data_IF_174877060819
#
_entry.id   IF_174877060819
#
_cell.length_a   1.000
_cell.length_b   1.000
_cell.length_c   1.000
_cell.angle_alpha   90.00
_cell.angle_beta   90.00
_cell.angle_gamma   90.00
#
_symmetry.space_group_name_H-M   'P 1'
#
loop_
_entity.id
_entity.type
_entity.pdbx_description
1 polymer ?
#
# COMPACT_ATOMS: atom_id res chain seq x y z
N UNK A 1 4.28 -29.03 -22.44
CA UNK A 1 2.70 -28.22 -22.43
C UNK A 1 3.20 -27.79 -20.94
N UNK A 2 3.40 -26.26 -21.29
CA UNK A 2 3.07 -24.99 -20.87
C UNK A 2 1.50 -25.02 -20.51
N UNK A 3 1.64 -25.09 -18.75
CA UNK A 3 0.36 -24.43 -18.40
C UNK A 3 -0.15 -22.62 -18.66
N UNK A 4 -0.92 -22.58 -19.19
CA UNK A 4 -1.35 -20.97 -19.59
C UNK A 4 -1.41 -19.91 -18.27
N UNK A 5 -0.25 -19.20 -18.12
CA UNK A 5 -0.01 -18.62 -16.98
C UNK A 5 -1.63 -17.72 -17.31
N UNK A 6 -2.45 -17.94 -16.70
CA UNK A 6 -3.70 -17.75 -16.57
C UNK A 6 -3.87 -16.18 -15.90
N UNK A 7 -3.59 -15.47 -16.80
CA UNK A 7 -4.11 -13.81 -16.08
C UNK A 7 -4.73 -13.72 -15.29
N UNK A 8 -6.24 -14.40 -15.60
CA UNK A 8 -7.18 -14.33 -14.21
C UNK A 8 -6.71 -14.72 -13.40
N UNK A 9 -5.74 -15.47 -12.52
CA UNK A 9 -5.50 -15.76 -10.95
C UNK A 9 -4.53 -14.57 -10.40
N UNK A 10 -3.35 -14.02 -11.57
CA UNK A 10 -3.07 -12.83 -10.93
C UNK A 10 -3.81 -11.38 -10.71
N UNK A 11 -4.76 -11.14 -11.47
CA UNK A 11 -5.37 -10.29 -11.69
C UNK A 11 -6.31 -10.41 -10.58
N UNK A 12 -7.21 -11.12 -9.95
CA UNK A 12 -8.06 -11.38 -9.07
C UNK A 12 -7.22 -11.20 -7.52
N UNK A 13 -6.22 -11.52 -7.61
CA UNK A 13 -5.43 -11.20 -5.94
C UNK A 13 -4.64 -9.62 -5.95
N UNK A 14 -4.51 -9.39 -6.96
CA UNK A 14 -4.23 -7.49 -6.36
C UNK A 14 -4.65 -6.37 -5.95
N UNK A 15 -6.47 -6.77 -6.00
CA UNK A 15 -7.15 -5.95 -5.20
C UNK A 15 -6.59 -6.27 -3.40
N UNK A 16 -6.64 -7.08 -3.56
CA UNK A 16 -6.81 -7.73 -2.17
C UNK A 16 -5.59 -7.38 -1.70
N UNK A 17 -4.11 -7.95 -2.47
CA UNK A 17 -2.70 -7.27 -2.38
C UNK A 17 -2.73 -5.52 -2.21
N UNK A 18 -2.95 -5.30 -2.56
CA UNK A 18 -3.65 -3.50 -2.29
C UNK A 18 -3.79 -3.07 -0.96
N UNK A 19 -5.19 -3.43 -0.58
CA UNK A 19 -6.30 -3.65 0.66
C UNK A 19 -5.07 -3.96 1.80
N UNK A 20 -4.47 -5.01 1.57
CA UNK A 20 -3.27 -5.82 2.42
C UNK A 20 -2.01 -4.73 3.06
N UNK A 21 -1.75 -4.07 1.85
CA UNK A 21 -0.54 -3.33 2.04
C UNK A 21 -1.19 -2.11 2.63
N UNK A 22 -1.94 -1.03 2.84
CA UNK A 22 -2.71 -0.37 3.06
C UNK A 22 -3.14 -0.89 4.55
N UNK A 23 -3.40 -2.16 5.01
CA UNK A 23 -3.96 -2.56 6.28
C UNK A 23 -2.32 -2.34 6.67
N UNK A 24 -1.23 -2.92 6.28
CA UNK A 24 -0.27 -2.98 7.47
C UNK A 24 0.37 -1.62 7.00
N UNK A 25 -0.09 -0.84 6.41
CA UNK A 25 0.43 0.38 6.50
C UNK A 25 0.42 1.11 8.02
N UNK A 26 -1.51 1.10 8.07
CA UNK A 26 -2.07 1.62 9.02
C UNK A 26 -1.70 1.04 10.49
N UNK A 27 -1.19 -0.65 10.47
CA UNK A 27 -0.87 -1.17 11.47
C UNK A 27 0.54 -0.26 11.92
N UNK A 28 1.38 0.04 10.71
CA UNK A 28 3.01 0.56 11.32
C UNK A 28 2.58 1.88 11.54
N UNK A 29 1.47 2.46 11.16
CA UNK A 29 1.51 3.91 12.13
C UNK A 29 0.99 3.29 13.32
N UNK A 30 0.14 3.01 13.44
CA UNK A 30 -0.73 2.78 14.91
C UNK A 30 1.07 2.57 15.91
N UNK A 31 1.83 1.47 15.63
CA UNK A 31 3.10 1.03 16.40
C UNK A 31 3.70 2.37 16.46
N UNK A 32 3.69 2.81 15.71
CA UNK A 32 4.79 4.11 15.92
C UNK A 32 4.04 5.12 16.39
N UNK A 33 2.89 5.42 16.55
CA UNK A 33 2.02 6.16 17.49
C UNK A 33 1.99 5.68 18.99
N UNK A 34 1.93 4.44 19.21
CA UNK A 34 1.92 3.85 20.54
C UNK A 34 4.09 3.29 21.10
N UNK A 35 4.71 4.08 19.70
CA UNK A 35 5.78 4.19 20.53
C UNK A 35 6.02 5.63 20.97
N UNK A 36 5.82 6.77 19.88
CA UNK A 36 5.65 7.87 20.44
C UNK A 36 4.87 7.99 22.04
N UNK A 37 3.44 7.46 22.54
CA UNK A 37 3.53 7.79 23.64
C UNK A 37 3.81 6.80 24.49
N UNK A 38 4.86 5.68 24.33
CA UNK A 38 5.98 5.00 25.14
C UNK A 38 7.00 6.22 25.66
N UNK A 39 7.66 6.73 24.47
CA UNK A 39 8.71 7.64 24.17
C UNK A 39 8.27 8.68 25.19
N UNK A 40 7.50 9.14 25.13
CA UNK A 40 6.96 10.80 25.49
C UNK A 40 7.47 11.21 27.28
N UNK A 41 7.42 10.25 28.60
CA UNK A 41 8.04 10.37 29.23
C UNK A 41 9.92 10.75 29.52
N UNK A 42 10.37 9.80 28.72
CA UNK A 42 11.77 9.81 28.23
C UNK A 42 12.36 11.30 27.58
N UNK A 43 11.11 11.61 26.81
CA UNK A 43 11.22 12.76 25.86
C UNK A 43 11.09 14.03 26.61
N UNK A 44 10.00 13.99 27.41
CA UNK A 44 10.06 14.99 28.75
C UNK A 44 10.86 15.44 28.89
N UNK A 45 11.88 14.44 29.53
CA UNK A 45 13.27 14.82 30.01
C UNK A 45 14.50 15.21 29.39
N UNK A 46 14.39 15.06 28.13
CA UNK A 46 15.33 15.65 27.03
C UNK A 46 15.21 16.80 27.34
N UNK A 47 16.24 17.32 27.14
CA UNK A 47 17.17 19.36 26.79
C UNK A 47 18.22 19.14 25.82
N UNK A 48 17.73 20.07 24.57
CA UNK A 48 18.78 20.63 24.04
C UNK A 48 18.80 19.86 22.70
N UNK A 49 19.84 18.98 22.60
CA UNK A 49 20.33 18.16 21.12
C UNK A 49 19.24 17.16 21.42
N UNK A 50 18.86 16.30 22.11
CA UNK A 50 18.60 15.10 22.06
C UNK A 50 16.66 15.34 21.85
N UNK A 51 16.16 16.32 22.21
CA UNK A 51 14.99 16.88 21.33
C UNK A 51 14.95 16.67 20.22
N UNK A 52 15.76 17.53 19.78
CA UNK A 52 16.14 18.17 18.18
C UNK A 52 16.01 16.84 17.60
N UNK A 53 17.12 15.91 17.54
CA UNK A 53 17.17 14.63 16.78
C UNK A 53 16.03 13.69 16.71
N UNK A 54 14.93 13.51 18.25
CA UNK A 54 13.52 13.06 18.30
C UNK A 54 12.74 13.12 16.82
N UNK A 55 12.96 14.86 16.92
CA UNK A 55 11.99 15.56 16.34
C UNK A 55 11.86 15.21 14.96
N UNK A 56 13.10 15.32 14.41
CA UNK A 56 13.60 15.28 13.28
C UNK A 56 13.70 13.53 12.93
N UNK A 57 13.63 12.31 13.76
CA UNK A 57 13.22 10.90 13.37
C UNK A 57 11.87 10.69 13.38
N UNK A 58 11.14 11.51 14.09
CA UNK A 58 9.44 11.72 14.60
C UNK A 58 8.37 12.31 12.90
N UNK A 59 9.50 13.18 12.61
CA UNK A 59 9.24 14.02 10.99
C UNK A 59 8.99 13.11 9.77
N UNK A 60 10.77 12.51 10.00
CA UNK A 60 10.95 11.47 9.03
C UNK A 60 10.30 10.12 8.50
N UNK A 61 9.73 9.63 9.81
CA UNK A 61 9.51 8.41 9.60
C UNK A 61 7.52 8.48 9.42
N UNK A 62 6.95 9.37 9.66
CA UNK A 62 5.88 10.16 9.30
C UNK A 62 5.35 10.47 7.83
N UNK A 63 6.54 11.23 7.00
CA UNK A 63 6.68 11.73 6.11
C UNK A 63 6.98 10.71 5.21
N UNK A 64 8.14 9.24 5.70
CA UNK A 64 7.91 8.21 4.65
C UNK A 64 6.40 7.51 5.04
N UNK A 65 6.20 6.69 5.98
CA UNK A 65 4.74 6.19 5.95
C UNK A 65 3.25 7.29 4.94
N UNK A 66 3.46 8.17 5.31
CA UNK A 66 2.21 8.99 3.98
C UNK A 66 2.83 9.13 3.09
N UNK A 67 3.92 8.65 2.48
CA UNK A 67 4.72 8.27 0.87
C UNK A 67 4.47 6.93 1.08
N UNK A 68 4.19 5.83 1.64
CA UNK A 68 3.97 4.34 1.37
C UNK A 68 2.06 4.49 1.39
N UNK A 69 1.20 5.08 2.28
CA UNK A 69 -0.09 4.86 2.17
C UNK A 69 -0.16 5.38 0.46
N UNK A 70 0.30 7.02 -0.02
CA UNK A 70 -0.08 7.20 -1.00
C UNK A 70 0.58 6.21 -2.01
N UNK A 71 1.49 5.72 -2.24
CA UNK A 71 1.96 4.58 -3.61
C UNK A 71 1.52 4.08 -3.60
N UNK A 72 0.74 2.89 -2.17
CA UNK A 72 -0.27 1.94 -2.25
C UNK A 72 -1.29 2.07 -2.80
N UNK A 73 -2.14 3.36 -2.30
CA UNK A 73 -3.16 3.74 -2.79
C UNK A 73 -3.12 4.39 -4.12
N UNK A 74 -2.12 4.87 -5.66
CA UNK A 74 -1.99 5.17 -6.50
C UNK A 74 -2.02 2.92 -7.10
N UNK A 75 -0.56 2.68 -6.34
CA UNK A 75 -0.78 1.41 -6.85
C UNK A 75 -1.98 0.39 -7.28
N UNK A 76 -2.92 0.38 -5.98
CA UNK A 76 -4.00 -0.08 -6.07
C UNK A 76 -5.00 0.53 -7.13
N UNK A 77 -5.15 2.04 -7.24
CA UNK A 77 -5.84 2.53 -8.48
C UNK A 77 -5.43 1.84 -9.83
N UNK A 78 -4.53 1.69 -10.00
CA UNK A 78 -3.61 1.54 -11.28
C UNK A 78 -3.99 0.66 -11.86
N UNK A 79 -3.95 0.01 -10.72
CA UNK A 79 -4.33 -2.41 -10.70
C UNK A 79 -5.71 -2.33 -11.37
N UNK A 80 -6.84 -1.67 -10.58
CA UNK A 80 -7.76 -1.85 -10.73
C UNK A 80 -8.17 -1.58 -12.06
N UNK A 81 -7.64 -0.05 -12.22
CA UNK A 81 -8.05 0.37 -13.62
C UNK A 81 -7.33 -0.38 -15.38
N UNK A 82 -6.22 -1.00 -14.54
CA UNK A 82 -5.79 -2.59 -15.72
C UNK A 82 -6.64 -3.58 -15.51
N UNK A 83 -7.33 -3.81 -14.55
CA UNK A 83 -8.01 -4.85 -14.54
C UNK A 83 -9.49 -4.75 -15.38
N UNK A 84 -10.17 -3.66 -15.05
CA UNK A 84 -11.23 -3.40 -15.53
C UNK A 84 -10.67 -3.31 -17.60
N UNK A 85 -9.81 -2.63 -17.87
CA UNK A 85 -9.33 -2.82 -19.01
C UNK A 85 -9.13 -4.19 -19.61
N UNK A 86 -8.46 -4.85 -18.58
CA UNK A 86 -8.66 -6.32 -19.10
C UNK A 86 -9.78 -7.38 -19.64
N UNK A 87 -10.72 -7.07 -18.13
CA UNK A 87 -11.92 -7.54 -18.62
C UNK A 87 -12.96 -7.32 -19.79
N UNK A 88 -12.98 -5.80 -20.10
CA UNK A 88 -13.37 -5.36 -21.00
C UNK A 88 -12.94 -5.99 -22.50
N UNK A 89 -11.26 -5.58 -22.40
CA UNK A 89 -11.02 -6.41 -23.90
C UNK A 89 -11.42 -8.24 -23.94
N UNK A 90 -11.26 -8.50 -22.84
CA UNK A 90 -11.61 -9.70 -22.94
C UNK A 90 -13.05 -10.29 -23.49
N UNK A 91 -14.17 -9.54 -22.43
CA UNK A 91 -15.60 -9.88 -23.18
C UNK A 91 -15.87 -9.23 -24.59
N UNK A 92 -14.70 -8.43 -25.28
CA UNK A 92 -15.28 -7.78 -26.62
C UNK A 92 -14.34 -8.98 -27.19
N UNK A 93 -13.30 -9.81 -27.28
CA UNK A 93 -12.85 -10.74 -28.27
C UNK A 93 -13.79 -11.74 -28.01
N UNK A 94 -14.17 -12.37 -27.05
CA UNK A 94 -15.33 -13.20 -26.51
C UNK A 94 -16.24 -13.11 -27.49
N UNK A 95 -16.96 -11.55 -27.48
CA UNK A 95 -18.24 -11.29 -27.99
C UNK A 95 -17.37 -11.72 -29.92
N UNK A 96 -15.75 -11.15 -30.44
CA UNK A 96 -15.81 -11.14 -31.77
C UNK A 96 -15.37 -12.50 -31.98
N UNK A 97 -14.83 -13.71 -31.17
CA UNK A 97 -14.66 -15.15 -31.69
C UNK A 97 -15.09 -16.02 -31.08
N UNK A 98 -16.10 -15.86 -29.71
CA UNK A 98 -16.89 -16.63 -29.42
C UNK A 98 -18.26 -17.13 -29.92
N UNK A 99 -18.72 -16.00 -31.16
CA UNK A 99 -19.92 -16.76 -31.52
C UNK A 99 -19.50 -17.78 -33.00
N UNK A 100 -19.46 -18.22 -32.53
CA UNK A 100 -19.14 -19.72 -34.02
C UNK A 100 -19.74 -20.89 -32.84
#
# INVERSE_FOLDING_TARGET
>A
MGQPIDGYSVSGNIPHLADQMKQYTNELQNELDTLMVQLKPMRDSWIGSGSNAYDVCQQNWNGILARMAGSFSKAGLTMTMAYDNYNRTDQGIMHKFGGV
#
